data_IF_531659233122
#
_entry.id   IF_531659233122
#
_cell.length_a   1.000
_cell.length_b   1.000
_cell.length_c   1.000
_cell.angle_alpha   90.00
_cell.angle_beta   90.00
_cell.angle_gamma   90.00
#
_symmetry.space_group_name_H-M   'P 1'
#
loop_
_entity.id
_entity.type
_entity.pdbx_description
1 polymer ?
#
# COMPACT_ATOMS: atom_id res chain seq x y z
N UNK A 1 2.06 4.61 12.97
CA UNK A 1 2.53 5.30 11.41
C UNK A 1 2.87 3.83 10.80
N UNK A 2 4.20 3.03 11.41
CA UNK A 2 4.98 2.24 11.17
C UNK A 2 4.14 0.96 11.22
N UNK A 3 3.20 0.47 11.54
CA UNK A 3 2.04 -1.15 11.38
C UNK A 3 1.40 -0.70 10.31
N UNK A 4 0.61 0.47 9.79
CA UNK A 4 -0.23 0.68 8.98
C UNK A 4 0.70 0.69 7.65
N UNK A 5 1.60 1.12 7.81
CA UNK A 5 2.68 1.05 6.59
C UNK A 5 3.21 -0.46 6.00
N UNK A 6 3.24 -1.59 6.97
CA UNK A 6 3.38 -2.70 6.96
C UNK A 6 2.09 -3.19 6.10
N UNK A 7 0.81 -2.89 6.76
CA UNK A 7 -0.48 -2.99 6.36
C UNK A 7 -0.41 -2.54 4.82
N UNK A 8 -0.47 -1.77 4.67
CA UNK A 8 -0.58 -1.08 2.87
C UNK A 8 0.61 -1.56 2.04
N UNK A 9 1.81 -2.17 2.80
CA UNK A 9 2.72 -3.14 1.65
C UNK A 9 1.96 -4.18 1.32
N UNK A 10 1.08 -4.97 2.37
CA UNK A 10 0.31 -6.05 2.14
C UNK A 10 -0.65 -6.35 1.42
N UNK A 11 -1.45 -5.13 1.42
CA UNK A 11 -2.28 -4.53 0.45
C UNK A 11 -2.13 -3.88 -1.16
N UNK A 12 -0.79 -4.28 -1.22
CA UNK A 12 0.08 -3.90 -2.29
C UNK A 12 -0.28 -2.39 -2.60
N UNK A 13 -0.59 -1.35 -1.92
CA UNK A 13 -0.82 -0.05 -2.33
C UNK A 13 0.44 0.27 -2.29
N UNK A 14 0.74 1.68 -3.01
CA UNK A 14 1.97 2.53 -2.87
C UNK A 14 2.01 3.33 -1.37
N UNK A 15 2.82 3.36 -0.46
CA UNK A 15 2.73 4.30 0.50
C UNK A 15 3.25 5.73 0.68
N UNK A 16 3.25 6.79 0.47
CA UNK A 16 3.63 7.76 0.33
C UNK A 16 4.97 7.76 1.22
N UNK A 17 5.72 8.44 1.16
CA UNK A 17 6.95 8.20 1.81
C UNK A 17 7.08 9.39 3.05
N UNK A 18 6.54 10.57 3.22
CA UNK A 18 6.27 11.22 4.61
C UNK A 18 4.91 10.90 4.89
N UNK A 19 5.00 11.26 6.52
CA UNK A 19 4.13 11.15 6.93
C UNK A 19 3.87 12.02 8.19
N UNK A 20 2.85 12.18 8.99
CA UNK A 20 2.66 12.46 10.33
C UNK A 20 1.99 12.06 11.40
N UNK A 21 3.17 12.17 12.58
CA UNK A 21 2.57 12.10 14.02
C UNK A 21 2.46 13.60 14.82
N UNK A 22 1.19 13.42 15.32
CA UNK A 22 0.93 14.70 16.30
C UNK A 22 0.87 14.43 17.75
N UNK A 23 1.77 14.46 18.30
CA UNK A 23 2.03 13.93 19.79
C UNK A 23 1.58 15.11 20.39
N UNK A 24 0.50 14.31 21.68
CA UNK A 24 -0.06 14.65 22.93
C UNK A 24 -1.24 15.73 21.87
N UNK A 25 -1.86 14.84 20.99
CA UNK A 25 -2.81 15.87 19.94
C UNK A 25 -4.18 17.00 20.17
N UNK A 26 -4.57 16.53 21.80
CA UNK A 26 -5.28 17.43 22.70
C UNK A 26 -5.55 18.65 22.37
N UNK A 27 -3.81 19.24 22.39
CA UNK A 27 -3.00 20.45 22.44
C UNK A 27 -3.02 20.90 21.64
N UNK A 28 -2.88 20.46 20.22
CA UNK A 28 -2.91 20.72 18.89
C UNK A 28 -4.24 21.40 18.27
N UNK A 29 -5.45 21.21 18.87
CA UNK A 29 -6.70 21.16 18.03
C UNK A 29 -7.22 22.59 19.31
N UNK A 30 -7.88 23.46 18.52
CA UNK A 30 -8.67 24.69 19.21
C UNK A 30 -10.18 24.12 19.70
N UNK A 31 -11.35 25.10 20.33
CA UNK A 31 -12.52 24.71 20.36
C UNK A 31 -13.56 24.22 19.58
N UNK A 32 -13.05 25.24 18.64
CA UNK A 32 -13.91 24.40 16.75
C UNK A 32 -13.32 23.39 16.43
N UNK A 33 -12.13 22.35 17.31
CA UNK A 33 -11.66 21.43 16.51
C UNK A 33 -10.82 21.14 15.30
N UNK A 34 -10.75 23.08 14.77
CA UNK A 34 -9.49 22.78 13.94
C UNK A 34 -7.79 22.92 14.61
N UNK A 35 -7.04 22.16 13.74
CA UNK A 35 -5.91 22.40 14.32
C UNK A 35 -5.39 24.01 14.48
N UNK A 36 -4.40 23.96 15.42
CA UNK A 36 -3.93 25.24 15.40
C UNK A 36 -2.74 25.52 14.41
N UNK A 37 -2.29 26.29 14.52
CA UNK A 37 -1.30 27.18 13.30
C UNK A 37 0.25 26.31 14.13
N UNK A 38 0.47 25.44 13.70
CA UNK A 38 2.07 24.77 14.31
C UNK A 38 2.61 24.08 13.34
N UNK A 39 4.04 23.91 13.48
CA UNK A 39 4.90 23.02 12.47
C UNK A 39 3.96 21.27 12.71
N UNK A 40 3.49 21.07 13.15
CA UNK A 40 2.81 19.79 12.88
C UNK A 40 1.61 19.73 11.97
N UNK A 41 0.84 21.08 11.98
CA UNK A 41 -0.59 21.24 10.62
C UNK A 41 0.27 21.05 9.39
N UNK A 42 1.62 22.08 9.71
CA UNK A 42 2.07 21.80 8.15
C UNK A 42 3.15 20.93 7.70
N UNK A 43 3.58 19.80 8.77
CA UNK A 43 3.24 18.29 7.84
C UNK A 43 2.37 17.94 7.29
N UNK A 44 1.50 17.60 8.31
CA UNK A 44 -0.19 17.34 7.91
C UNK A 44 -0.18 17.76 6.47
N UNK A 45 -0.07 18.86 6.23
CA UNK A 45 0.01 19.73 4.64
C UNK A 45 0.79 18.91 3.75
N UNK A 46 2.15 19.10 4.19
CA UNK A 46 3.51 18.18 3.26
C UNK A 46 3.10 17.17 2.96
N UNK A 47 2.32 16.14 3.73
CA UNK A 47 1.91 14.53 3.64
C UNK A 47 1.03 14.75 2.72
N UNK A 48 -0.24 15.73 2.67
CA UNK A 48 -1.27 15.98 1.91
C UNK A 48 -1.01 16.24 0.45
N UNK A 49 0.02 17.37 0.47
CA UNK A 49 0.35 17.50 -1.06
C UNK A 49 1.37 16.46 -1.25
N UNK A 50 2.15 15.91 -0.96
CA UNK A 50 2.83 14.67 -1.36
C UNK A 50 1.64 13.37 -1.61
N UNK A 51 1.02 13.12 -1.10
CA UNK A 51 0.08 11.93 -1.68
C UNK A 51 -0.68 12.49 -2.77
N UNK A 52 -0.86 13.80 -2.57
CA UNK A 52 -1.48 14.01 -4.38
C UNK A 52 -1.30 13.93 -5.31
N UNK A 53 0.18 14.58 -5.14
CA UNK A 53 1.48 14.11 -6.42
C UNK A 53 1.71 12.95 -6.58
N UNK A 54 2.11 12.03 -5.72
CA UNK A 54 2.10 10.60 -5.83
C UNK A 54 1.19 9.97 -6.37
N UNK A 55 -0.40 10.18 -6.31
CA UNK A 55 -1.43 9.98 -7.18
C UNK A 55 -1.24 10.40 -8.59
N UNK A 56 -1.07 11.17 -8.81
CA UNK A 56 -1.00 11.97 -9.81
C UNK A 56 -0.02 11.25 -10.78
N UNK A 57 1.19 10.80 -10.47
CA UNK A 57 2.12 10.42 -11.02
C UNK A 57 1.84 8.19 -11.28
N UNK A 58 1.66 7.89 -10.26
CA UNK A 58 1.03 6.60 -10.30
C UNK A 58 -0.46 6.23 -10.87
N UNK A 59 -1.30 6.91 -10.68
CA UNK A 59 -2.50 6.56 -11.33
C UNK A 59 -2.57 6.51 -13.28
N UNK A 60 -1.99 6.81 -13.43
CA UNK A 60 -1.91 6.59 -15.34
C UNK A 60 -1.08 5.49 -15.68
N UNK A 61 -0.27 4.96 -14.67
CA UNK A 61 0.19 4.00 -14.69
C UNK A 61 0.27 2.54 -13.99
N UNK A 62 -1.36 2.60 -13.64
CA UNK A 62 -2.02 1.68 -12.93
C UNK A 62 -1.80 -0.13 -13.26
N UNK A 63 -2.09 -0.15 -15.04
CA UNK A 63 -1.98 -1.19 -15.48
C UNK A 63 -0.27 -1.65 -15.81
N UNK A 64 0.64 -0.81 -16.15
CA UNK A 64 1.92 -1.12 -16.28
C UNK A 64 2.70 -1.90 -14.95
N UNK A 65 2.04 -1.32 -13.50
CA UNK A 65 2.25 -1.38 -12.30
C UNK A 65 1.95 -2.60 -11.93
N UNK A 66 0.97 -2.98 -12.42
CA UNK A 66 0.18 -4.56 -11.84
C UNK A 66 0.45 -5.65 -12.85
N UNK A 67 1.34 -5.28 -13.82
CA UNK A 67 1.85 -6.44 -14.73
C UNK A 67 3.04 -7.11 -14.48
N UNK A 68 2.80 -8.05 -13.40
CA UNK A 68 4.06 -8.93 -12.95
C UNK A 68 4.12 -10.08 -13.88
N UNK A 69 5.69 -10.09 -14.11
CA UNK A 69 6.52 -11.47 -14.45
C UNK A 69 5.81 -12.72 -14.03
N UNK A 70 5.80 -12.74 -12.86
CA UNK A 70 5.43 -13.94 -12.41
C UNK A 70 3.92 -14.50 -12.42
N UNK A 71 2.94 -13.43 -12.77
CA UNK A 71 1.55 -14.12 -13.42
C UNK A 71 1.67 -14.14 -15.25
N UNK A 72 2.74 -13.21 -15.61
CA UNK A 72 2.20 -13.71 -17.27
C UNK A 72 3.41 -15.03 -17.31
N UNK A 73 3.85 -15.57 -16.40
CA UNK A 73 4.46 -16.65 -17.00
C UNK A 73 3.70 -17.99 -15.99
N UNK A 74 2.94 -17.39 -15.49
CA UNK A 74 1.71 -18.33 -14.88
C UNK A 74 0.87 -18.54 -16.08
N UNK A 75 0.45 -17.38 -16.62
CA UNK A 75 -0.68 -17.33 -18.28
C UNK A 75 -0.10 -18.23 -19.06
N UNK A 76 1.34 -17.95 -19.46
CA UNK A 76 2.11 -18.98 -20.38
C UNK A 76 1.83 -20.51 -20.49
N UNK A 77 2.23 -20.77 -19.13
CA UNK A 77 1.89 -22.18 -18.61
C UNK A 77 0.46 -22.98 -18.31
N UNK A 78 -0.07 -21.94 -17.63
CA UNK A 78 -1.43 -22.86 -17.38
C UNK A 78 -2.42 -21.96 -18.19
N UNK A 79 -2.47 -21.28 -19.54
CA UNK A 79 -3.77 -20.58 -20.42
C UNK A 79 -4.45 -19.37 -19.21
N UNK A 80 -4.22 -19.53 -18.17
CA UNK A 80 -5.11 -18.63 -17.11
C UNK A 80 -4.27 -18.45 -15.87
N UNK A 81 -4.31 -17.50 -14.92
CA UNK A 81 -4.00 -17.33 -13.71
C UNK A 81 -5.32 -18.13 -12.61
N UNK A 82 -4.54 -19.09 -12.15
CA UNK A 82 -4.97 -19.88 -10.98
C UNK A 82 -5.65 -18.94 -9.91
N UNK A 83 -6.60 -19.21 -9.08
CA UNK A 83 -6.48 -18.87 -7.97
C UNK A 83 -5.92 -19.28 -7.10
N UNK A 84 -5.61 -18.30 -5.57
CA UNK A 84 -4.88 -18.47 -4.69
C UNK A 84 -4.86 -20.18 -3.57
N UNK A 85 -6.52 -20.54 -3.76
CA UNK A 85 -6.83 -21.78 -3.47
C UNK A 85 -6.33 -23.05 -4.46
N UNK A 86 -6.26 -23.06 -5.83
CA UNK A 86 -5.82 -23.53 -6.63
C UNK A 86 -3.72 -23.82 -6.60
N UNK A 87 -3.64 -22.67 -6.10
CA UNK A 87 -2.24 -22.96 -5.71
C UNK A 87 -1.75 -23.17 -4.25
N UNK A 88 -2.54 -23.16 -3.74
CA UNK A 88 -2.25 -23.66 -2.24
C UNK A 88 -2.00 -25.00 -2.44
N UNK A 89 -3.54 -25.36 -3.24
CA UNK A 89 -3.59 -26.85 -3.13
C UNK A 89 -2.35 -27.74 -4.41
N UNK A 90 -2.10 -27.26 -5.28
CA UNK A 90 -0.79 -27.71 -5.98
C UNK A 90 0.40 -27.16 -5.34
N UNK A 91 0.30 -26.35 -4.34
CA UNK A 91 1.88 -26.21 -3.91
C UNK A 91 2.19 -27.53 -2.81
N UNK A 92 0.99 -27.54 -2.12
CA UNK A 92 0.77 -28.97 -0.85
C UNK A 92 0.55 -30.22 -1.83
N UNK A 93 0.41 -30.60 -2.49
CA UNK A 93 0.60 -31.62 -3.66
C UNK A 93 2.05 -31.81 -3.88
N UNK A 94 2.89 -30.67 -4.49
CA UNK A 94 4.09 -30.72 -5.08
C UNK A 94 4.55 -31.17 -3.15
N UNK A 95 4.39 -31.06 -2.00
CA UNK A 95 5.59 -30.30 -0.93
C UNK A 95 5.43 -32.31 -0.42
N UNK A 96 4.04 -32.86 -0.91
CA UNK A 96 3.78 -34.51 -0.53
C UNK A 96 3.94 -35.23 -1.50
N UNK A 97 4.84 -34.95 -2.61
CA UNK A 97 5.25 -36.15 -3.34
C UNK A 97 6.93 -35.94 -3.25
N UNK A 98 7.16 -34.76 -3.11
CA UNK A 98 8.97 -34.06 -2.54
C UNK A 98 9.28 -35.05 -0.87
N UNK A 99 8.29 -35.75 0.26
CA UNK A 99 8.51 -36.05 1.28
C UNK A 99 8.05 -37.79 0.81
#
# INVERSE_FOLDING_TARGET
>A
VNALRLLARWMRMPCCTNQSSVPKAWLEFDDDGRMRDSPLRDRVVDVAEEFFKFTLLLRPQTELLNDRFSERREREREGRLLTQAEKEARGAAAAAASA
#
